data_IF_554675634410
#
_entry.id   IF_554675634410
#
_cell.length_a   1.000
_cell.length_b   1.000
_cell.length_c   1.000
_cell.angle_alpha   90.00
_cell.angle_beta   90.00
_cell.angle_gamma   90.00
#
_symmetry.space_group_name_H-M   'P 1'
#
loop_
_entity.id
_entity.type
_entity.pdbx_description
1 polymer ?
#
# COMPACT_ATOMS: atom_id res chain seq x y z
N UNK A 1 22.92 9.35 31.58
CA UNK A 1 22.62 8.31 31.03
C UNK A 1 21.94 9.69 29.86
N UNK A 2 22.25 9.75 28.72
CA UNK A 2 21.75 10.60 27.91
C UNK A 2 20.63 10.42 27.31
N UNK A 3 19.24 11.21 27.94
CA UNK A 3 18.15 11.00 27.43
C UNK A 3 17.83 11.12 26.29
N UNK A 4 17.16 10.22 25.05
CA UNK A 4 16.28 11.02 23.82
C UNK A 4 15.59 12.10 23.90
N UNK A 5 16.06 12.64 23.31
CA UNK A 5 15.32 14.06 22.79
C UNK A 5 14.41 14.35 21.88
N UNK A 6 12.97 14.23 21.59
CA UNK A 6 12.07 14.38 20.54
C UNK A 6 11.93 15.84 20.18
N UNK A 7 11.63 15.83 18.94
CA UNK A 7 11.46 17.10 18.62
C UNK A 7 10.41 17.03 17.53
N UNK A 8 9.77 17.93 17.36
CA UNK A 8 8.38 18.15 16.31
C UNK A 8 8.89 18.88 15.07
N UNK A 9 8.66 18.29 13.89
CA UNK A 9 9.04 18.68 12.66
C UNK A 9 7.94 20.05 12.34
N UNK A 10 8.94 20.86 12.17
CA UNK A 10 8.15 22.37 12.05
C UNK A 10 8.27 23.41 10.79
N UNK A 11 9.51 22.91 10.34
CA UNK A 11 10.28 23.31 8.76
C UNK A 11 10.14 22.45 7.89
N UNK A 12 10.14 22.72 6.66
CA UNK A 12 10.72 22.15 5.24
C UNK A 12 12.14 21.38 5.80
N UNK A 13 12.89 21.91 6.05
CA UNK A 13 14.20 21.57 6.58
C UNK A 13 13.93 20.04 7.09
N UNK A 14 13.02 20.32 8.48
CA UNK A 14 12.96 19.12 9.31
C UNK A 14 12.34 18.16 9.17
N UNK A 15 10.83 18.56 8.15
CA UNK A 15 10.27 17.10 7.29
C UNK A 15 11.19 16.96 6.39
N UNK A 16 12.33 17.21 5.71
CA UNK A 16 13.59 16.77 4.20
C UNK A 16 14.31 15.91 5.41
N UNK A 17 14.39 16.11 6.61
CA UNK A 17 15.51 15.47 7.28
C UNK A 17 14.47 14.27 8.22
N UNK A 18 13.00 14.57 8.28
CA UNK A 18 12.28 13.47 8.28
C UNK A 18 12.26 12.15 7.18
N UNK A 19 12.02 12.90 6.12
CA UNK A 19 11.85 11.84 4.83
C UNK A 19 13.31 10.63 4.82
N UNK A 20 14.11 11.98 4.54
CA UNK A 20 15.68 11.24 4.43
C UNK A 20 16.01 10.23 5.23
N UNK A 21 15.29 10.07 6.41
CA UNK A 21 15.90 9.18 7.42
C UNK A 21 15.97 7.98 7.40
N UNK A 22 14.53 7.47 6.73
CA UNK A 22 14.67 6.30 6.24
C UNK A 22 15.40 5.80 5.49
N UNK A 23 16.20 6.39 3.86
CA UNK A 23 17.03 5.69 3.47
C UNK A 23 18.38 5.74 3.77
N UNK A 24 18.70 6.88 4.89
CA UNK A 24 20.18 6.49 5.59
C UNK A 24 19.92 5.27 6.77
N UNK A 25 18.62 5.09 6.97
CA UNK A 25 18.47 3.86 8.26
C UNK A 25 19.00 2.41 7.32
N UNK A 26 18.06 2.50 6.09
CA UNK A 26 17.97 1.20 5.22
C UNK A 26 19.49 1.40 4.43
N UNK A 27 20.30 2.35 4.09
CA UNK A 27 21.31 2.05 3.48
C UNK A 27 22.21 1.01 3.26
N UNK A 28 22.20 0.33 1.82
CA UNK A 28 22.63 -1.00 1.79
C UNK A 28 21.84 -2.34 2.11
N UNK A 29 20.69 -2.12 2.73
CA UNK A 29 19.61 -3.17 2.43
C UNK A 29 19.38 -3.63 1.50
N UNK A 30 19.18 -4.58 1.31
CA UNK A 30 18.90 -5.69 0.12
C UNK A 30 17.37 -6.14 0.02
N UNK A 31 16.66 -6.09 1.21
CA UNK A 31 15.61 -6.28 1.17
C UNK A 31 14.19 -4.91 0.76
N UNK A 32 14.89 -3.51 1.50
CA UNK A 32 14.05 -2.67 1.78
C UNK A 32 13.80 -2.01 0.07
N UNK A 33 12.82 -1.70 0.04
CA UNK A 33 12.02 -0.91 -1.47
C UNK A 33 11.82 0.36 -1.07
N UNK A 34 11.98 1.08 -0.82
CA UNK A 34 12.25 2.73 -0.19
C UNK A 34 10.58 3.24 -1.67
N UNK A 35 10.05 4.15 -1.21
CA UNK A 35 9.06 5.06 -2.30
C UNK A 35 9.95 6.22 -2.28
N UNK A 36 9.65 6.78 -3.65
CA UNK A 36 10.01 7.89 -4.13
C UNK A 36 10.02 8.82 -3.13
N UNK A 37 11.01 9.83 -2.88
CA UNK A 37 10.83 11.21 -2.05
C UNK A 37 10.02 12.13 -2.12
N UNK A 38 9.57 12.10 -3.50
CA UNK A 38 8.62 13.13 -4.42
C UNK A 38 7.37 12.29 -3.75
N UNK A 39 6.78 11.02 -3.72
CA UNK A 39 6.12 10.41 -2.76
C UNK A 39 5.66 10.88 -1.36
N UNK A 40 6.72 10.73 -0.45
CA UNK A 40 6.82 10.95 0.82
C UNK A 40 6.37 12.50 1.01
N UNK A 41 7.22 13.36 0.38
CA UNK A 41 7.06 14.40 0.21
C UNK A 41 5.60 15.21 -0.29
N UNK A 42 5.05 14.92 -0.96
CA UNK A 42 3.16 14.88 -1.57
C UNK A 42 2.70 14.31 -0.37
N UNK A 43 2.95 13.46 0.08
CA UNK A 43 1.74 12.54 1.17
C UNK A 43 2.01 12.97 2.85
N UNK A 44 3.34 13.74 2.99
CA UNK A 44 3.48 14.39 4.28
C UNK A 44 3.18 15.50 4.16
N UNK A 45 2.97 16.47 3.11
CA UNK A 45 2.71 17.46 2.89
C UNK A 45 1.29 18.33 3.33
N UNK A 46 0.52 18.76 4.53
CA UNK A 46 -0.59 19.18 4.56
C UNK A 46 -1.21 19.77 3.39
N UNK A 47 -0.62 21.00 2.57
CA UNK A 47 -1.06 21.56 1.84
C UNK A 47 -1.36 20.66 0.26
N UNK A 48 -0.76 19.37 -0.12
CA UNK A 48 -0.52 18.25 -1.50
C UNK A 48 -1.50 17.36 -0.76
N UNK A 49 -1.23 16.50 -0.04
CA UNK A 49 -2.12 15.63 0.53
C UNK A 49 -4.00 15.90 0.64
N UNK A 50 -4.63 15.60 -0.14
CA UNK A 50 -6.39 15.12 0.05
C UNK A 50 -6.84 14.85 1.63
N UNK A 51 -5.89 14.10 2.04
CA UNK A 51 -6.38 12.94 3.45
C UNK A 51 -6.51 14.17 4.35
N UNK A 52 -5.71 15.48 4.47
CA UNK A 52 -5.76 16.30 5.38
C UNK A 52 -7.27 16.75 5.12
N UNK A 53 -7.99 16.75 4.62
CA UNK A 53 -9.53 17.69 4.55
C UNK A 53 -10.16 16.75 5.84
N UNK A 54 -9.31 16.12 6.11
CA UNK A 54 -10.28 14.80 7.22
C UNK A 54 -9.34 14.59 8.29
N UNK A 55 -8.08 14.37 7.99
CA UNK A 55 -7.21 14.05 9.09
C UNK A 55 -5.70 14.73 9.41
N UNK A 56 -5.58 15.06 10.34
CA UNK A 56 -4.64 15.71 11.37
C UNK A 56 -3.28 15.27 12.01
N UNK A 57 -1.99 15.58 11.45
CA UNK A 57 -0.59 14.91 11.97
C UNK A 57 0.14 16.06 12.57
N UNK A 58 1.34 15.21 13.21
CA UNK A 58 2.30 15.59 13.75
C UNK A 58 3.29 14.82 13.58
N UNK A 59 4.60 14.98 12.90
CA UNK A 59 5.94 13.98 12.98
C UNK A 59 6.59 14.90 13.93
N UNK A 60 7.26 13.73 14.49
CA UNK A 60 8.61 13.92 15.32
C UNK A 60 10.09 13.12 15.33
N UNK A 61 10.98 13.49 15.07
CA UNK A 61 12.14 13.11 15.15
C UNK A 61 12.79 13.41 16.55
N UNK A 62 13.50 11.74 17.00
CA UNK A 62 14.17 11.38 18.27
C UNK A 62 15.79 11.72 17.94
N UNK A 63 16.63 12.24 18.80
CA UNK A 63 18.17 12.39 18.65
C UNK A 63 18.26 11.89 19.88
N UNK A 64 19.46 11.35 20.15
CA UNK A 64 20.72 11.00 20.89
C UNK A 64 22.10 10.92 20.62
N UNK A 65 22.61 11.55 22.07
CA UNK A 65 23.67 12.70 21.69
C UNK A 65 23.85 13.61 20.56
N UNK A 66 23.01 14.41 20.11
CA UNK A 66 23.21 15.12 18.91
C UNK A 66 22.78 14.23 17.88
N UNK A 67 22.99 12.90 17.82
CA UNK A 67 22.73 12.25 16.68
C UNK A 67 20.89 12.20 16.30
N UNK A 68 20.54 12.00 14.71
CA UNK A 68 19.53 11.61 14.77
C UNK A 68 19.01 9.79 15.13
N UNK A 69 18.37 9.65 15.45
CA UNK A 69 17.63 8.00 16.01
C UNK A 69 16.49 7.79 15.30
N UNK A 70 15.83 8.73 14.75
CA UNK A 70 14.51 7.66 15.04
C UNK A 70 13.47 8.78 14.51
N UNK A 71 12.28 7.87 13.93
CA UNK A 71 11.29 9.23 13.03
C UNK A 71 9.77 8.45 13.48
N UNK A 72 8.94 9.07 13.94
CA UNK A 72 7.28 8.67 13.72
C UNK A 72 6.71 9.63 12.99
N UNK A 73 5.13 9.42 12.28
CA UNK A 73 3.77 10.10 12.14
C UNK A 73 3.16 9.88 13.33
N UNK A 74 2.58 10.55 14.29
CA UNK A 74 1.62 10.75 14.79
C UNK A 74 -0.06 11.45 13.68
N UNK A 75 -0.58 10.59 13.46
CA UNK A 75 -2.18 11.25 12.38
C UNK A 75 -3.65 10.49 13.08
N UNK A 76 -4.46 11.56 13.02
CA UNK A 76 -5.73 10.77 13.78
C UNK A 76 -6.66 11.16 12.25
N UNK A 77 -7.12 9.91 11.54
CA UNK A 77 -8.24 10.39 10.71
C UNK A 77 -9.34 10.45 11.52
N UNK A 78 -9.93 11.38 11.39
CA UNK A 78 -11.26 11.75 11.74
C UNK A 78 -12.73 10.75 11.03
N UNK A 79 -12.59 10.53 10.04
CA UNK A 79 -13.59 9.71 8.65
C UNK A 79 -13.44 8.84 9.51
N UNK A 80 -11.98 7.75 9.59
CA UNK A 80 -12.09 6.24 9.46
C UNK A 80 -12.50 5.92 11.59
N UNK A 81 -12.15 7.23 12.31
CA UNK A 81 -12.74 7.22 13.25
C UNK A 81 -14.06 7.11 13.84
N UNK A 82 -15.08 8.06 13.06
CA UNK A 82 -16.20 8.03 13.09
C UNK A 82 -16.66 6.69 12.52
N UNK A 83 -16.50 6.19 11.61
CA UNK A 83 -16.85 5.45 10.75
C UNK A 83 -17.01 3.86 11.96
N UNK A 84 -15.48 3.79 12.26
CA UNK A 84 -14.94 2.68 13.45
C UNK A 84 -15.83 2.97 14.50
N UNK A 85 -16.60 4.15 14.51
CA UNK A 85 -16.68 4.11 16.32
C UNK A 85 -15.54 3.98 17.39
N UNK A 86 -14.59 5.13 17.08
CA UNK A 86 -13.42 4.44 17.60
C UNK A 86 -12.31 6.21 17.98
N UNK A 87 -11.98 6.03 19.21
CA UNK A 87 -10.74 7.59 18.95
C UNK A 87 -9.27 7.01 19.06
N UNK A 88 -8.87 6.63 17.67
CA UNK A 88 -7.47 6.44 18.10
C UNK A 88 -6.68 7.23 17.11
N UNK A 89 -5.37 7.56 17.56
CA UNK A 89 -4.16 7.97 16.95
C UNK A 89 -3.42 6.74 16.36
N UNK A 90 -3.10 6.72 15.14
CA UNK A 90 -2.20 6.17 14.35
C UNK A 90 -1.00 6.70 14.25
N UNK A 91 0.44 5.19 14.36
CA UNK A 91 1.78 5.67 14.40
C UNK A 91 1.71 5.10 12.63
N UNK A 92 2.94 5.75 12.31
CA UNK A 92 3.40 5.38 11.03
C UNK A 92 4.70 6.17 10.54
N UNK A 93 5.26 6.12 9.80
CA UNK A 93 6.47 6.56 9.25
C UNK A 93 7.43 6.08 10.51
N UNK A 94 7.35 4.97 11.31
CA UNK A 94 8.24 5.03 12.45
C UNK A 94 9.27 4.07 11.80
N UNK A 95 10.99 4.45 12.24
CA UNK A 95 11.77 4.29 11.93
C UNK A 95 12.89 4.44 12.88
N UNK A 96 13.55 3.86 13.44
CA UNK A 96 14.23 3.64 14.78
C UNK A 96 15.64 3.29 14.59
N UNK A 97 16.66 3.40 14.89
CA UNK A 97 18.09 2.43 15.07
C UNK A 97 17.88 1.17 16.42
N UNK A 98 18.09 0.30 16.48
CA UNK A 98 18.29 -0.78 17.51
C UNK A 98 18.32 -0.22 19.05
N UNK A 99 17.70 0.61 19.49
CA UNK A 99 17.78 1.00 21.03
C UNK A 99 16.30 1.37 21.24
N UNK A 100 15.86 0.38 22.21
CA UNK A 100 14.35 0.61 23.06
C UNK A 100 14.25 1.80 23.66
N UNK A 101 15.20 2.60 24.29
CA UNK A 101 14.99 3.81 24.90
C UNK A 101 14.02 4.57 23.63
N UNK A 102 14.67 4.70 22.53
CA UNK A 102 14.54 5.71 20.88
C UNK A 102 13.01 5.04 20.91
N UNK A 103 12.89 4.19 20.17
CA UNK A 103 11.51 2.95 19.89
C UNK A 103 10.44 3.33 21.08
N UNK A 104 10.67 3.53 22.62
CA UNK A 104 9.77 3.99 23.28
C UNK A 104 9.51 5.62 23.71
N UNK A 105 10.69 6.51 23.40
CA UNK A 105 10.34 7.83 23.38
C UNK A 105 9.84 8.55 22.08
N UNK A 106 9.99 7.77 21.20
CA UNK A 106 9.03 7.60 19.56
C UNK A 106 7.43 7.46 19.77
N UNK A 107 6.91 6.30 20.29
CA UNK A 107 5.81 5.92 20.87
C UNK A 107 4.89 6.74 22.07
N UNK A 108 5.82 6.86 23.20
CA UNK A 108 5.18 8.17 24.28
C UNK A 108 5.07 9.43 23.41
N UNK A 109 5.81 10.22 22.11
CA UNK A 109 5.06 11.29 21.78
C UNK A 109 4.01 10.90 20.91
N UNK A 110 3.74 9.85 20.06
CA UNK A 110 2.57 9.73 19.61
C UNK A 110 0.88 9.29 21.28
N UNK A 111 1.06 8.77 21.92
CA UNK A 111 0.64 8.72 22.83
C UNK A 111 0.08 9.99 23.66
N UNK A 112 0.73 11.02 23.83
CA UNK A 112 0.95 12.35 24.61
C UNK A 112 -0.12 12.90 23.18
N UNK A 113 0.50 12.80 22.22
CA UNK A 113 0.08 13.62 20.78
C UNK A 113 -1.49 13.21 20.71
N UNK A 114 -1.66 11.35 20.76
CA UNK A 114 -3.33 11.27 21.09
C UNK A 114 -3.93 11.91 22.42
N UNK A 115 -3.72 11.62 23.30
CA UNK A 115 -4.28 12.10 24.93
C UNK A 115 -4.60 13.55 24.89
N UNK A 116 -3.56 14.38 24.25
CA UNK A 116 -3.81 15.17 24.11
C UNK A 116 -4.97 16.05 23.09
N UNK A 117 -5.33 15.37 22.07
CA UNK A 117 -6.49 15.27 21.06
C UNK A 117 -7.81 14.43 21.94
N UNK A 118 -7.36 14.05 22.28
CA UNK A 118 -8.63 13.45 23.39
C UNK A 118 -8.80 12.07 22.64
N UNK A 119 -7.86 11.07 22.14
CA UNK A 119 -8.02 10.19 22.01
C UNK A 119 -7.46 8.53 23.34
N UNK A 120 -8.35 7.97 22.91
CA UNK A 120 -8.33 6.67 24.21
C UNK A 120 -7.07 5.32 23.73
N UNK A 121 -6.68 5.44 22.31
CA UNK A 121 -6.02 4.45 22.07
C UNK A 121 -5.02 4.54 21.06
N UNK A 122 -3.70 4.26 20.75
CA UNK A 122 -2.74 3.94 19.61
C UNK A 122 -2.98 2.81 18.77
N UNK A 123 -3.32 3.21 17.47
CA UNK A 123 -2.77 1.97 16.61
C UNK A 123 -1.93 2.24 15.68
N UNK A 124 -1.39 1.52 14.89
CA UNK A 124 0.10 1.20 13.84
C UNK A 124 0.48 -0.17 13.96
N UNK A 125 1.36 0.00 13.41
CA UNK A 125 1.75 1.02 11.87
C UNK A 125 0.77 1.27 10.65
N UNK A 126 0.11 2.57 10.69
CA UNK A 126 -0.90 2.83 9.60
C UNK A 126 -0.30 4.34 9.23
N UNK A 127 -0.67 4.19 7.37
CA UNK A 127 -0.84 5.93 7.14
C UNK A 127 -1.67 7.02 7.71
N UNK A 128 -2.27 7.58 6.76
CA UNK A 128 -3.34 8.63 6.51
C UNK A 128 -4.87 7.66 6.43
N UNK A 129 -4.96 6.96 4.96
CA UNK A 129 -5.59 6.02 4.67
C UNK A 129 -5.27 4.55 4.75
N UNK A 130 -6.06 3.75 4.09
CA UNK A 130 -5.83 2.61 3.61
C UNK A 130 -5.09 2.35 2.41
N UNK A 131 -4.76 3.05 1.70
CA UNK A 131 -4.01 3.17 0.40
C UNK A 131 -2.54 3.71 0.72
N UNK A 132 -1.78 3.83 1.94
CA UNK A 132 -1.23 4.06 2.59
C UNK A 132 -0.09 2.69 3.35
N UNK A 133 1.32 2.48 3.42
CA UNK A 133 1.57 1.37 3.47
C UNK A 133 1.37 1.15 5.19
N UNK A 134 0.95 0.07 5.31
CA UNK A 134 0.53 -0.56 6.97
C UNK A 134 1.29 -1.71 7.27
N UNK A 135 1.15 -1.90 8.43
CA UNK A 135 1.57 -3.50 9.13
C UNK A 135 2.79 -3.69 9.07
N UNK A 136 3.35 -3.87 10.34
CA UNK A 136 4.73 -3.75 10.96
C UNK A 136 5.45 -5.32 10.18
N UNK A 137 6.25 -5.24 9.53
CA UNK A 137 7.00 -6.84 9.42
C UNK A 137 7.53 -7.27 10.32
N UNK A 138 6.76 -8.63 10.35
CA UNK A 138 7.16 -9.59 11.92
C UNK A 138 7.41 -10.85 11.22
N UNK A 139 7.63 -11.78 9.75
CA UNK A 139 8.23 -12.57 8.99
C UNK A 139 8.32 -11.72 8.10
N UNK A 140 9.28 -12.75 7.34
CA UNK A 140 9.75 -12.75 5.38
C UNK A 140 10.75 -11.22 5.54
N UNK A 141 11.68 -11.05 6.45
CA UNK A 141 12.77 -9.73 6.84
C UNK A 141 13.71 -10.05 5.82
N UNK A 142 14.08 -11.72 5.04
CA UNK A 142 14.90 -11.62 4.30
C UNK A 142 13.85 -11.80 2.51
N UNK A 143 13.07 -11.43 2.38
CA UNK A 143 12.01 -11.02 1.50
C UNK A 143 11.99 -9.66 0.95
N UNK A 144 12.29 -9.46 -0.30
CA UNK A 144 12.19 -8.38 -0.73
C UNK A 144 10.81 -7.39 -0.98
N UNK A 145 11.19 -6.00 -0.19
CA UNK A 145 9.89 -5.29 -0.35
C UNK A 145 8.85 -4.91 -1.27
N UNK A 146 8.15 -4.26 -1.48
CA UNK A 146 7.51 -3.10 -2.51
C UNK A 146 7.48 -1.74 -2.16
N UNK A 147 7.12 -1.03 -3.06
CA UNK A 147 7.30 0.30 -2.70
C UNK A 147 5.68 0.66 -2.17
N UNK A 148 4.93 -0.35 -2.06
CA UNK A 148 3.72 -0.17 -1.33
C UNK A 148 3.55 -1.08 0.42
N UNK A 149 4.64 -1.30 0.44
CA UNK A 149 4.50 -2.05 2.22
C UNK A 149 5.59 -1.47 2.43
N UNK A 150 5.87 -1.74 4.09
CA UNK A 150 6.74 -1.18 4.92
C UNK A 150 7.88 -2.22 5.16
N UNK A 151 9.19 -1.63 4.76
CA UNK A 151 10.17 -2.76 5.68
C UNK A 151 10.40 -2.23 6.67
N UNK A 152 11.02 -2.91 7.62
CA UNK A 152 11.81 -2.78 8.93
C UNK A 152 12.21 -4.17 9.14
N UNK A 153 13.20 -4.07 10.42
CA UNK A 153 13.93 -4.73 10.74
C UNK A 153 13.69 -5.72 12.18
N UNK A 154 14.09 -6.84 11.92
CA UNK A 154 13.72 -8.22 13.16
C UNK A 154 13.41 -7.54 14.54
N UNK A 155 14.37 -6.15 14.38
CA UNK A 155 14.26 -5.43 16.38
C UNK A 155 13.24 -4.85 16.36
N UNK A 156 12.08 -4.67 15.68
CA UNK A 156 10.95 -3.74 15.33
C UNK A 156 10.07 -4.34 16.12
N UNK A 157 9.76 -5.80 16.19
CA UNK A 157 8.25 -5.92 16.94
C UNK A 157 9.50 -6.93 18.05
N UNK A 158 10.72 -6.92 18.45
CA UNK A 158 11.02 -7.42 19.80
C UNK A 158 10.85 -6.29 20.38
N UNK A 159 10.98 -4.90 19.86
CA UNK A 159 10.87 -3.88 20.75
C UNK A 159 9.30 -3.93 20.95
N UNK A 160 8.30 -3.95 20.27
CA UNK A 160 7.24 -4.12 20.50
C UNK A 160 6.64 -4.51 22.06
N UNK A 161 7.17 -5.69 21.45
CA UNK A 161 6.72 -6.71 22.99
C UNK A 161 7.76 -6.30 24.01
N UNK A 162 9.10 -6.10 24.05
CA UNK A 162 10.05 -5.29 25.64
C UNK A 162 9.19 -3.99 25.68
N UNK A 163 7.97 -3.23 25.61
CA UNK A 163 8.10 -2.25 25.61
C UNK A 163 6.60 -2.34 26.57
N UNK A 164 6.17 -3.53 26.46
CA UNK A 164 4.78 -4.25 27.14
C UNK A 164 3.57 -3.44 26.56
N UNK A 165 2.02 -4.11 26.96
CA UNK A 165 1.37 -2.91 26.81
C UNK A 165 0.91 -2.81 25.22
N UNK A 166 1.57 -3.46 24.51
CA UNK A 166 1.13 -3.44 23.06
C UNK A 166 0.60 -4.69 22.41
N UNK A 167 -0.46 -4.91 21.97
CA UNK A 167 -1.31 -5.84 21.83
C UNK A 167 -1.50 -6.02 20.30
N UNK A 168 -1.59 -7.39 19.25
CA UNK A 168 -1.93 -7.27 18.17
C UNK A 168 -3.56 -6.81 17.92
N UNK A 169 -3.24 -5.72 17.40
CA UNK A 169 -4.53 -5.27 16.56
C UNK A 169 -5.00 -5.99 15.63
N UNK A 170 -4.33 -5.75 14.41
CA UNK A 170 -4.66 -6.75 13.17
C UNK A 170 -3.65 -7.55 12.42
N UNK A 171 -3.73 -8.20 11.97
CA UNK A 171 -2.44 -9.00 11.19
C UNK A 171 -2.85 -9.27 9.65
N UNK A 172 -1.81 -9.30 8.82
CA UNK A 172 -2.01 -9.53 7.17
C UNK A 172 -0.73 -10.13 6.73
N UNK A 173 -0.85 -10.98 5.61
CA UNK A 173 -0.15 -11.73 4.71
C UNK A 173 -0.07 -11.26 3.22
N UNK A 174 1.19 -11.77 3.10
CA UNK A 174 1.26 -11.32 1.69
C UNK A 174 2.13 -12.78 0.93
N UNK A 175 1.53 -12.73 -0.16
CA UNK A 175 1.60 -14.33 -0.87
C UNK A 175 2.53 -13.98 -2.32
N UNK A 176 3.52 -14.63 -2.70
CA UNK A 176 4.55 -14.89 -4.04
C UNK A 176 3.38 -15.62 -4.61
N UNK A 177 2.87 -15.10 -5.86
CA UNK A 177 2.12 -16.07 -7.18
C UNK A 177 2.98 -16.45 -8.31
N UNK A 178 3.23 -17.56 -8.47
CA UNK A 178 4.31 -18.02 -9.03
C UNK A 178 3.38 -17.78 -10.65
N UNK A 179 4.00 -17.25 -11.76
CA UNK A 179 3.36 -17.25 -13.18
C UNK A 179 3.24 -18.65 -13.51
N UNK A 180 2.40 -19.30 -13.84
CA UNK A 180 2.69 -20.04 -14.95
C UNK A 180 3.34 -20.15 -16.26
N UNK A 181 3.55 -21.03 -16.88
CA UNK A 181 4.13 -21.40 -18.16
C UNK A 181 3.17 -21.49 -19.27
N UNK A 182 1.34 -22.10 -18.29
CA UNK A 182 1.17 -21.82 -19.30
C UNK A 182 -0.25 -21.36 -18.51
N UNK A 183 -1.33 -20.25 -19.32
CA UNK A 183 -3.25 -20.31 -18.48
C UNK A 183 -3.54 -21.17 -18.32
N UNK A 184 -3.55 -21.62 -16.86
CA UNK A 184 -4.64 -22.79 -16.20
C UNK A 184 -6.34 -23.17 -17.16
N UNK A 185 -6.32 -23.83 -17.63
CA UNK A 185 -7.56 -24.21 -18.31
C UNK A 185 -8.83 -23.63 -18.15
N UNK A 186 -8.60 -24.20 -16.37
CA UNK A 186 -9.90 -23.51 -15.86
C UNK A 186 -10.15 -22.19 -15.61
N UNK A 187 -9.33 -21.19 -15.96
CA UNK A 187 -9.37 -19.83 -15.67
C UNK A 187 -10.24 -19.70 -16.80
N UNK A 188 -9.57 -20.09 -18.29
CA UNK A 188 -10.04 -19.59 -19.86
C UNK A 188 -11.10 -20.09 -19.54
N UNK A 189 -11.62 -21.54 -19.39
CA UNK A 189 -13.39 -22.37 -19.36
C UNK A 189 -13.71 -21.70 -19.09
N UNK A 190 -13.55 -21.00 -16.96
CA UNK A 190 -14.54 -20.25 -16.51
C UNK A 190 -14.42 -18.71 -17.11
N UNK A 191 -13.61 -17.94 -17.62
CA UNK A 191 -13.93 -17.19 -18.59
C UNK A 191 -14.59 -16.65 -19.66
N UNK A 192 -14.30 -18.04 -20.25
CA UNK A 192 -15.31 -17.93 -21.55
C UNK A 192 -17.00 -18.28 -21.19
N UNK A 193 -17.25 -19.01 -20.17
CA UNK A 193 -18.28 -18.94 -19.84
C UNK A 193 -19.44 -18.28 -19.33
N UNK A 194 -18.26 -17.28 -18.24
CA UNK A 194 -19.13 -15.97 -17.48
C UNK A 194 -19.33 -15.24 -18.25
N UNK A 195 -18.45 -14.73 -20.04
CA UNK A 195 -18.50 -14.01 -20.84
C UNK A 195 -20.22 -14.75 -21.46
N UNK A 196 -20.12 -15.29 -22.22
CA UNK A 196 -21.49 -16.52 -22.98
C UNK A 196 -22.59 -16.02 -21.86
N UNK A 197 -22.55 -16.72 -20.57
CA UNK A 197 -23.77 -16.46 -19.85
C UNK A 197 -24.09 -14.92 -19.28
N UNK A 198 -22.77 -14.24 -18.65
CA UNK A 198 -23.24 -12.72 -18.54
C UNK A 198 -22.84 -11.95 -18.94
N UNK A 199 -22.62 -12.17 -19.68
CA UNK A 199 -22.03 -10.82 -20.84
C UNK A 199 -21.47 -10.01 -20.27
N UNK A 200 -20.67 -10.40 -19.31
CA UNK A 200 -19.38 -9.57 -18.92
C UNK A 200 -18.13 -10.17 -19.75
N UNK A 201 -17.04 -8.81 -19.89
CA UNK A 201 -16.59 -8.64 -20.63
C UNK A 201 -15.07 -8.02 -19.69
N UNK A 202 -13.64 -8.21 -20.08
CA UNK A 202 -12.39 -8.10 -20.13
C UNK A 202 -11.54 -7.43 -20.75
N UNK A 203 -11.62 -5.90 -20.75
CA UNK A 203 -10.74 -5.22 -21.17
C UNK A 203 -9.46 -3.73 -20.44
N UNK A 204 -8.99 -3.47 -21.33
CA UNK A 204 -8.01 -2.61 -20.95
C UNK A 204 -9.13 -1.02 -21.11
N UNK A 205 -8.69 -0.19 -19.91
CA UNK A 205 -9.49 1.45 -20.80
C UNK A 205 -8.11 1.99 -21.18
N UNK A 206 -9.18 2.99 -21.78
CA UNK A 206 -7.86 4.03 -22.77
C UNK A 206 -7.77 5.44 -21.81
N UNK A 207 -7.11 5.95 -22.39
CA UNK A 207 -6.92 7.56 -21.36
C UNK A 207 -7.79 8.06 -22.06
N UNK A 208 -8.87 8.23 -22.57
CA UNK A 208 -10.14 9.10 -23.34
C UNK A 208 -11.08 8.76 -22.09
N UNK A 209 -10.80 7.43 -22.07
CA UNK A 209 -12.43 6.81 -20.88
C UNK A 209 -12.21 7.18 -19.48
N UNK A 210 -10.88 6.99 -19.12
CA UNK A 210 -10.15 7.64 -18.03
C UNK A 210 -10.67 8.91 -17.45
N UNK A 211 -10.07 10.07 -18.63
CA UNK A 211 -9.70 11.33 -18.10
C UNK A 211 -11.24 12.11 -18.25
N UNK A 212 -11.75 11.45 -19.71
CA UNK A 212 -13.13 11.93 -20.33
C UNK A 212 -14.20 11.85 -20.08
N UNK A 213 -14.09 10.32 -20.25
CA UNK A 213 -15.35 9.54 -20.02
C UNK A 213 -16.17 9.07 -18.43
N UNK A 214 -15.05 9.73 -17.23
CA UNK A 214 -15.35 9.39 -16.12
C UNK A 214 -14.62 7.69 -15.52
N UNK A 215 -14.29 7.22 -16.34
CA UNK A 215 -14.07 5.67 -15.85
C UNK A 215 -12.81 5.82 -14.72
N UNK A 216 -11.73 6.51 -14.39
CA UNK A 216 -10.77 6.76 -13.46
C UNK A 216 -11.99 6.90 -12.50
N UNK A 217 -12.72 7.45 -11.92
CA UNK A 217 -13.45 7.72 -10.89
C UNK A 217 -14.58 6.21 -10.59
N UNK A 218 -14.97 5.73 -11.74
CA UNK A 218 -15.84 4.43 -11.53
C UNK A 218 -14.98 3.45 -11.03
N UNK A 219 -13.45 3.43 -11.23
CA UNK A 219 -12.49 2.09 -10.77
C UNK A 219 -12.38 3.02 -9.19
N UNK A 220 -12.57 3.60 -8.68
CA UNK A 220 -12.02 4.41 -7.75
C UNK A 220 -13.55 3.49 -6.45
N UNK A 221 -14.48 3.96 -7.54
CA UNK A 221 -16.13 3.96 -6.43
C UNK A 221 -16.02 2.29 -6.02
N UNK A 222 -15.73 1.71 -7.37
CA UNK A 222 -15.74 0.23 -6.87
C UNK A 222 -14.63 -0.13 -5.89
N UNK A 223 -13.19 0.35 -5.97
CA UNK A 223 -12.62 0.01 -4.97
C UNK A 223 -12.86 0.88 -3.71
N UNK A 224 -13.86 1.89 -3.06
CA UNK A 224 -15.00 2.41 -2.25
C UNK A 224 -15.53 1.09 -1.70
N UNK A 225 -16.41 0.85 -2.65
CA UNK A 225 -17.35 0.12 -2.13
C UNK A 225 -16.98 -1.74 -2.11
N UNK A 226 -15.74 -1.92 -2.70
CA UNK A 226 -15.21 -3.32 -2.08
C UNK A 226 -14.59 -3.37 -0.85
N UNK A 227 -14.34 -2.37 -0.43
CA UNK A 227 -13.00 -2.44 0.80
C UNK A 227 -13.71 -1.99 1.28
N UNK A 228 -14.93 -1.09 2.00
CA UNK A 228 -15.82 -0.48 2.71
C UNK A 228 -15.69 -1.35 4.58
N UNK A 229 -15.49 -2.42 4.04
CA UNK A 229 -15.68 -3.62 5.29
C UNK A 229 -14.17 -3.50 5.71
N UNK A 230 -13.17 -3.33 5.42
CA UNK A 230 -11.79 -3.66 5.77
C UNK A 230 -11.33 -2.71 6.79
N UNK A 231 -10.24 -3.31 7.32
CA UNK A 231 -9.87 -2.97 8.61
C UNK A 231 -9.55 -1.18 8.56
N UNK A 232 -9.47 -0.46 9.18
CA UNK A 232 -8.98 0.79 8.92
C UNK A 232 -9.68 1.72 8.16
N UNK A 233 -10.27 1.05 6.90
CA UNK A 233 -10.65 1.46 6.08
C UNK A 233 -11.76 2.83 6.14
N UNK A 234 -11.03 3.93 5.41
CA UNK A 234 -11.94 5.07 5.22
C UNK A 234 -12.24 5.17 3.28
N UNK A 235 -13.83 5.54 3.08
CA UNK A 235 -13.86 5.74 1.25
C UNK A 235 -13.30 6.90 1.29
N UNK A 236 -12.34 6.82 -0.30
CA UNK A 236 -11.99 7.91 -0.80
C UNK A 236 -12.56 9.28 -1.03
N UNK A 237 -12.20 10.32 -0.70
CA UNK A 237 -12.79 11.48 -1.12
C UNK A 237 -12.74 11.96 -2.92
N UNK A 238 -13.32 12.35 -3.58
CA UNK A 238 -13.61 12.86 -4.84
C UNK A 238 -11.77 13.74 -5.23
N UNK A 239 -11.81 14.52 -3.87
CA UNK A 239 -10.16 14.84 -4.44
C UNK A 239 -9.30 14.29 -4.32
N UNK A 240 -9.60 13.22 -3.84
CA UNK A 240 -8.24 11.78 -3.62
C UNK A 240 -7.93 11.02 -4.49
N UNK A 241 -9.37 10.77 -4.84
CA UNK A 241 -9.91 9.86 -6.38
C UNK A 241 -8.87 10.52 -7.74
N UNK A 242 -9.26 12.38 -7.42
CA UNK A 242 -8.52 12.89 -8.41
C UNK A 242 -7.17 12.78 -8.73
N UNK A 243 -6.40 12.83 -6.91
CA UNK A 243 -5.54 12.97 -6.80
C UNK A 243 -4.25 11.63 -7.35
N UNK A 244 -5.00 10.24 -7.20
CA UNK A 244 -4.92 9.24 -7.31
C UNK A 244 -4.52 8.95 -9.03
N UNK A 245 -5.75 9.61 -9.80
CA UNK A 245 -6.03 9.19 -10.90
C UNK A 245 -4.96 10.21 -11.89
N UNK A 246 -4.28 11.38 -11.58
CA UNK A 246 -3.61 12.29 -11.95
C UNK A 246 -2.19 12.01 -11.15
N UNK A 247 -1.74 10.75 -10.22
CA UNK A 247 -0.20 10.64 -9.86
C UNK A 247 0.31 9.64 -10.46
N UNK A 248 -0.75 8.35 -10.84
CA UNK A 248 -0.20 6.98 -11.13
C UNK A 248 -0.81 6.95 -12.69
N UNK A 249 -1.75 7.03 -12.96
CA UNK A 249 -2.16 6.32 -14.32
C UNK A 249 -1.63 7.05 -15.37
N UNK A 250 -1.00 8.26 -15.49
CA UNK A 250 -0.60 9.03 -16.65
C UNK A 250 0.91 8.27 -17.25
N UNK A 251 1.71 7.36 -16.21
CA UNK A 251 3.42 6.88 -16.34
C UNK A 251 2.48 5.25 -16.35
N UNK A 252 1.37 4.62 -16.23
CA UNK A 252 0.58 3.45 -16.20
C UNK A 252 0.56 2.71 -17.52
N UNK A 253 0.90 2.11 -18.05
CA UNK A 253 0.33 0.60 -19.01
C UNK A 253 -1.14 0.29 -19.23
N UNK A 254 -1.75 0.85 -19.35
CA UNK A 254 -3.16 1.00 -19.42
C UNK A 254 -3.62 -1.34 -19.20
N UNK A 255 -2.51 -1.77 -20.16
CA UNK A 255 -2.75 -2.97 -20.17
C UNK A 255 -2.84 -3.91 -18.75
N UNK A 256 -1.86 -3.48 -17.86
CA UNK A 256 -2.18 -3.77 -16.65
C UNK A 256 -2.89 -3.57 -15.88
N UNK A 257 -4.20 -2.60 -15.78
CA UNK A 257 -5.07 -2.40 -15.47
C UNK A 257 -6.46 -2.91 -15.65
N UNK A 258 -6.76 -3.75 -15.99
CA UNK A 258 -8.02 -4.59 -16.62
C UNK A 258 -9.25 -4.17 -15.98
N UNK A 259 -10.28 -3.85 -16.49
CA UNK A 259 -11.34 -3.59 -15.72
C UNK A 259 -12.48 -4.72 -16.42
N UNK A 260 -13.50 -4.70 -15.42
CA UNK A 260 -14.55 -5.85 -16.46
C UNK A 260 -16.32 -5.14 -16.44
N UNK A 261 -16.45 -4.85 -17.14
CA UNK A 261 -17.93 -4.48 -18.10
C UNK A 261 -19.14 -5.77 -17.51
N UNK A 262 -20.45 -4.82 -17.42
CA UNK A 262 -21.64 -5.85 -17.84
C UNK A 262 -22.07 -5.30 -18.96
N UNK A 263 -22.03 -5.86 -20.12
CA UNK A 263 -22.70 -5.05 -21.94
C UNK A 263 -24.60 -5.87 -21.57
N UNK A 264 -24.71 -6.15 -20.43
CA UNK A 264 -26.39 -5.86 -20.53
C UNK A 264 -26.90 -4.58 -20.41
N UNK A 265 -26.65 -3.79 -19.62
CA UNK A 265 -26.66 -2.15 -19.86
C UNK A 265 -26.27 -1.49 -20.83
N UNK A 266 -26.53 -0.57 -21.25
CA UNK A 266 -25.65 0.82 -21.56
C UNK A 266 -26.46 1.84 -21.23
N UNK A 267 -25.09 3.13 -20.96
CA UNK A 267 -23.89 2.70 -21.42
C UNK A 267 -23.25 1.46 -20.34
N UNK A 268 -22.58 0.92 -20.78
CA UNK A 268 -21.84 -0.54 -20.30
C UNK A 268 -21.27 0.16 -18.45
N UNK A 269 -21.85 -0.79 -17.90
CA UNK A 269 -21.08 -0.39 -16.37
C UNK A 269 -20.25 -1.27 -15.85
N UNK A 270 -19.18 -0.83 -15.14
CA UNK A 270 -17.89 -1.02 -14.97
C UNK A 270 -18.28 -1.75 -13.74
N UNK A 271 -17.93 -3.15 -12.92
CA UNK A 271 -18.06 -3.98 -12.41
C UNK A 271 -16.44 -4.55 -11.81
N UNK A 272 -15.74 -4.40 -12.30
CA UNK A 272 -14.62 -4.98 -11.36
C UNK A 272 -13.10 -4.33 -12.03
N UNK A 273 -12.09 -4.39 -11.12
CA UNK A 273 -10.94 -3.68 -11.58
C UNK A 273 -9.87 -4.64 -11.02
N UNK A 274 -8.87 -4.85 -11.68
CA UNK A 274 -7.26 -5.18 -11.18
C UNK A 274 -6.22 -4.44 -11.69
N UNK A 275 -5.63 -3.76 -10.87
CA UNK A 275 -4.81 -2.69 -10.71
C UNK A 275 -3.48 -3.21 -9.95
N UNK A 276 -2.39 -3.66 -11.10
CA UNK A 276 -1.07 -4.43 -11.40
C UNK A 276 -0.30 -3.62 -12.01
N UNK A 277 1.29 -3.69 -11.38
CA UNK A 277 2.49 -2.50 -12.06
C UNK A 277 3.40 -3.42 -12.26
N UNK A 278 4.49 -3.73 -13.11
CA UNK A 278 5.84 -3.94 -12.96
C UNK A 278 6.66 -3.59 -12.31
N UNK A 279 7.01 -4.42 -11.36
CA UNK A 279 7.63 -4.02 -9.61
C UNK A 279 8.97 -2.91 -9.74
N UNK A 280 8.85 -1.92 -9.48
CA UNK A 280 10.01 -1.04 -9.67
C UNK A 280 10.92 -1.28 -8.19
N UNK A 281 10.43 -2.36 -7.54
CA UNK A 281 11.55 -2.19 -6.32
C UNK A 281 12.81 -2.39 -6.36
N UNK A 282 13.62 -2.76 -7.74
CA UNK A 282 14.64 -3.53 -7.94
C UNK A 282 15.35 -2.21 -7.84
N UNK A 283 14.46 -0.90 -9.04
CA UNK A 283 15.28 0.40 -9.15
C UNK A 283 14.75 1.45 -8.03
N UNK A 284 14.04 1.32 -7.34
CA UNK A 284 13.78 1.99 -5.85
C UNK A 284 14.92 1.99 -5.09
N UNK A 285 15.67 0.83 -5.18
CA UNK A 285 16.64 0.27 -4.07
C UNK A 285 17.83 0.99 -4.70
N UNK A 286 18.48 1.83 -5.97
CA UNK A 286 19.25 2.15 -6.45
C UNK A 286 19.57 3.17 -6.75
N UNK A 287 18.05 3.78 -6.31
CA UNK A 287 17.88 5.38 -6.50
C UNK A 287 18.62 5.82 -5.25
N UNK A 288 19.42 7.42 -5.34
CA UNK A 288 19.94 8.24 -4.34
C UNK A 288 18.71 8.96 -3.34
N UNK A 289 18.63 8.64 -2.05
CA UNK A 289 17.40 9.04 -1.58
C UNK A 289 16.30 8.59 -2.08
N UNK A 290 15.62 8.53 -2.77
CA UNK A 290 14.44 7.76 -3.74
C UNK A 290 14.19 9.01 -4.85
N UNK A 291 15.39 9.70 -5.03
CA UNK A 291 15.70 10.44 -6.38
C UNK A 291 15.60 10.06 -7.57
N UNK A 292 14.54 10.83 -8.67
CA UNK A 292 14.90 10.30 -10.09
C UNK A 292 15.58 10.95 -10.76
N UNK A 293 16.38 12.17 -10.24
CA UNK A 293 17.24 13.10 -10.96
C UNK A 293 18.55 12.68 -10.31
N UNK A 294 19.77 12.56 -11.03
CA UNK A 294 20.21 13.09 -12.78
C UNK A 294 19.73 11.60 -12.98
N UNK A 295 19.77 10.63 -12.69
CA UNK A 295 19.80 9.74 -13.97
C UNK A 295 18.71 7.98 -13.74
N UNK A 296 18.47 8.22 -12.09
CA UNK A 296 16.91 7.54 -11.56
C UNK A 296 15.40 6.97 -12.44
N UNK A 297 15.14 8.37 -13.28
CA UNK A 297 13.99 8.13 -13.90
C UNK A 297 14.33 7.42 -14.87
N UNK A 298 15.44 7.05 -16.12
CA UNK A 298 15.81 6.18 -16.96
C UNK A 298 15.28 4.66 -16.68
N UNK A 299 16.02 4.27 -15.31
CA UNK A 299 15.61 3.06 -14.79
C UNK A 299 14.21 2.59 -14.46
N UNK A 300 13.53 3.86 -14.10
CA UNK A 300 12.19 3.43 -13.56
C UNK A 300 11.56 3.42 -14.97
N UNK A 301 11.86 4.44 -16.13
CA UNK A 301 11.29 3.93 -17.54
C UNK A 301 11.29 3.02 -18.19
N UNK A 302 12.96 2.46 -18.08
CA UNK A 302 13.33 1.07 -18.75
C UNK A 302 12.31 0.10 -18.37
N UNK A 303 11.53 -0.45 -16.47
CA UNK A 303 10.52 -1.15 -16.43
C UNK A 303 9.47 -0.52 -16.26
N UNK A 304 8.55 0.80 -16.31
CA UNK A 304 7.23 0.72 -16.80
C UNK A 304 7.67 0.98 -18.33
N UNK A 305 7.89 0.89 -19.21
CA UNK A 305 8.01 1.30 -20.82
C UNK A 305 8.21 -0.09 -21.38
N UNK A 306 9.26 -0.43 -20.81
CA UNK A 306 10.01 -1.88 -21.82
C UNK A 306 9.75 -2.86 -21.02
N UNK A 307 8.94 -2.75 -19.74
CA UNK A 307 8.90 -4.37 -18.63
C UNK A 307 10.42 -4.91 -18.18
N UNK A 308 11.55 -4.06 -18.03
CA UNK A 308 12.44 -4.83 -17.70
C UNK A 308 12.59 -5.31 -16.29
N UNK A 309 11.56 -5.93 -15.37
CA UNK A 309 11.84 -6.61 -14.62
C UNK A 309 10.94 -8.28 -14.71
N UNK A 310 11.04 -8.87 -13.73
CA UNK A 310 10.67 -10.50 -13.41
C UNK A 310 9.32 -10.64 -12.37
N UNK A 311 8.88 -9.30 -12.13
CA UNK A 311 8.50 -9.08 -10.61
C UNK A 311 7.05 -7.71 -11.09
N UNK A 312 5.67 -8.95 -11.13
CA UNK A 312 4.64 -7.84 -11.00
C UNK A 312 3.74 -7.82 -9.58
N UNK A 313 3.46 -6.31 -9.59
CA UNK A 313 3.13 -5.70 -8.11
C UNK A 313 1.61 -5.79 -8.34
N UNK A 314 1.06 -6.54 -7.62
CA UNK A 314 -0.66 -6.81 -7.71
C UNK A 314 -1.22 -5.61 -6.44
N UNK A 315 -1.41 -4.77 -6.73
CA UNK A 315 -1.63 -3.32 -6.00
C UNK A 315 -3.42 -3.75 -5.40
N UNK A 316 -4.27 -3.79 -6.18
CA UNK A 316 -5.75 -3.80 -6.29
C UNK A 316 -6.52 -4.82 -6.97
N UNK A 317 -7.22 -5.10 -6.21
CA UNK A 317 -8.54 -6.05 -6.70
C UNK A 317 -9.96 -5.91 -6.53
N UNK A 318 -10.93 -5.25 -7.05
CA UNK A 318 -12.33 -5.25 -7.05
C UNK A 318 -12.89 -5.65 -8.08
N UNK A 319 -14.20 -6.22 -7.36
CA UNK A 319 -15.25 -7.00 -7.76
C UNK A 319 -16.33 -6.31 -7.06
N UNK A 320 -17.57 -6.14 -7.82
CA UNK A 320 -19.01 -5.26 -7.19
C UNK A 320 -19.11 -7.17 -6.70
N UNK A 321 -19.78 -6.72 -5.55
CA UNK A 321 -20.20 -8.17 -4.81
C UNK A 321 -21.19 -9.22 -5.19
N UNK A 322 -22.17 -8.56 -6.07
CA UNK A 322 -22.89 -9.26 -6.78
C UNK A 322 -22.65 -9.84 -8.25
N UNK A 323 -21.66 -9.29 -8.55
CA UNK A 323 -20.67 -10.04 -9.82
C UNK A 323 -19.75 -10.93 -9.65
N UNK A 324 -19.28 -10.80 -8.09
CA UNK A 324 -18.10 -11.72 -7.84
C UNK A 324 -18.92 -13.49 -7.09
N UNK A 325 -20.02 -13.59 -7.03
CA UNK A 325 -20.86 -14.74 -6.99
C UNK A 325 -20.90 -15.60 -8.27
N UNK A 326 -20.72 -14.66 -9.07
CA UNK A 326 -20.99 -15.15 -10.63
C UNK A 326 -19.48 -15.36 -10.97
N UNK A 327 -18.19 -15.47 -10.36
CA UNK A 327 -16.92 -15.67 -10.72
C UNK A 327 -16.19 -15.00 -11.70
N UNK A 328 -16.26 -13.83 -11.62
CA UNK A 328 -16.05 -12.27 -12.57
C UNK A 328 -14.72 -11.84 -12.18
N UNK A 329 -13.97 -12.48 -11.06
CA UNK A 329 -12.89 -12.34 -10.60
C UNK A 329 -11.83 -13.31 -12.14
N UNK A 330 -12.01 -14.57 -12.37
CA UNK A 330 -11.77 -15.18 -12.88
C UNK A 330 -11.63 -14.70 -14.51
N UNK A 331 -11.86 -13.98 -14.66
CA UNK A 331 -12.21 -13.00 -16.40
C UNK A 331 -10.71 -12.20 -15.66
N UNK A 332 -10.40 -11.55 -14.93
CA UNK A 332 -8.98 -10.61 -14.38
C UNK A 332 -7.83 -11.36 -14.79
N UNK A 333 -8.14 -13.00 -14.04
CA UNK A 333 -6.49 -14.02 -14.19
C UNK A 333 -6.64 -14.18 -15.51
N UNK A 334 -7.49 -14.49 -16.52
CA UNK A 334 -7.37 -14.97 -17.63
C UNK A 334 -7.28 -14.22 -18.78
N UNK A 335 -6.99 -12.81 -18.59
CA UNK A 335 -6.61 -11.30 -19.40
C UNK A 335 -4.82 -11.25 -18.88
N UNK A 336 -4.69 -11.20 -17.39
CA UNK A 336 -3.47 -10.48 -16.74
C UNK A 336 -2.19 -11.68 -16.78
N UNK A 337 -2.92 -12.96 -17.07
CA UNK A 337 -1.63 -13.97 -16.92
C UNK A 337 -1.16 -14.09 -18.26
N UNK A 338 -1.76 -14.11 -19.71
CA UNK A 338 -1.14 -13.97 -20.66
C UNK A 338 -0.17 -12.99 -21.17
N UNK A 339 -0.53 -11.57 -20.49
CA UNK A 339 0.66 -10.09 -20.59
C UNK A 339 1.52 -10.57 -19.67
N UNK A 340 1.82 -11.13 -18.23
CA UNK A 340 2.65 -11.94 -17.37
C UNK A 340 3.70 -12.38 -17.99
N UNK A 341 3.02 -13.14 -19.04
CA UNK A 341 3.88 -14.56 -19.47
C UNK A 341 4.95 -13.99 -20.91
N UNK A 342 3.95 -13.15 -21.81
CA UNK A 342 4.45 -12.46 -22.94
C UNK A 342 5.56 -11.24 -22.39
N UNK A 343 5.67 -10.83 -21.18
CA UNK A 343 6.66 -9.91 -20.49
C UNK A 343 7.13 -10.74 -19.98
N UNK A 344 7.37 -11.87 -19.37
CA UNK A 344 8.73 -12.81 -18.54
C UNK A 344 8.50 -12.42 -17.61
N UNK A 345 7.08 -12.24 -16.83
CA UNK A 345 7.22 -12.16 -14.96
C UNK A 345 6.92 -13.02 -14.70
N UNK A 346 8.23 -13.65 -13.66
CA UNK A 346 8.22 -14.90 -13.06
C UNK A 346 7.12 -15.06 -12.10
N UNK A 347 6.97 -14.14 -11.20
CA UNK A 347 6.08 -14.15 -9.91
C UNK A 347 5.22 -12.71 -9.69
N UNK A 348 4.19 -12.50 -9.23
CA UNK A 348 3.49 -11.51 -8.53
C UNK A 348 3.46 -11.08 -7.09
N UNK A 349 3.76 -10.19 -6.78
CA UNK A 349 3.64 -10.04 -5.10
C UNK A 349 2.57 -9.36 -5.04
N UNK A 350 1.64 -10.10 -4.07
CA UNK A 350 0.46 -9.26 -3.91
C UNK A 350 0.35 -8.29 -2.45
N UNK A 351 -0.62 -7.21 -2.39
CA UNK A 351 -0.29 -6.09 -1.32
C UNK A 351 -0.97 -7.05 0.19
N UNK A 352 -0.81 -6.23 1.13
CA UNK A 352 -0.73 -6.48 1.94
C UNK A 352 -2.61 -7.06 1.90
N UNK A 353 -2.61 -8.55 2.26
CA UNK A 353 -4.21 -9.10 2.61
C UNK A 353 -4.24 -9.07 3.92
N UNK A 354 -5.60 -8.74 4.70
CA UNK A 354 -6.13 -9.34 5.62
C UNK A 354 -6.01 -11.16 6.19
N UNK A 355 -4.99 -11.39 7.18
CA UNK A 355 -4.79 -13.01 7.39
C UNK A 355 -6.84 -13.54 7.43
N UNK A 356 -7.80 -12.53 7.79
CA UNK A 356 -8.91 -13.35 7.90
C UNK A 356 -10.06 -12.90 6.90
N UNK A 357 -9.26 -12.46 5.48
CA UNK A 357 -9.72 -12.45 4.23
C UNK A 357 -9.93 -13.55 3.21
N UNK A 358 -10.53 -14.73 3.75
CA UNK A 358 -10.39 -15.91 2.92
C UNK A 358 -10.59 -16.04 1.28
N UNK A 359 -11.99 -14.27 1.15
CA UNK A 359 -12.09 -14.45 0.42
C UNK A 359 -11.50 -13.76 -0.86
N UNK A 360 -10.59 -12.85 -0.35
CA UNK A 360 -9.56 -12.26 -1.54
C UNK A 360 -8.25 -13.77 -1.42
N UNK A 361 -7.80 -14.48 -0.73
CA UNK A 361 -6.76 -15.41 -0.35
C UNK A 361 -7.63 -16.77 -1.43
N UNK A 362 -8.87 -17.32 -1.33
CA UNK A 362 -9.20 -18.15 -2.22
C UNK A 362 -8.89 -18.08 -3.38
N UNK A 363 -9.05 -16.74 -4.38
CA UNK A 363 -8.85 -16.62 -5.84
C UNK A 363 -7.47 -17.27 -6.20
N UNK A 364 -6.72 -17.29 -5.11
CA UNK A 364 -4.98 -18.08 -5.18
C UNK A 364 -5.06 -19.43 -5.36
N UNK A 365 -6.18 -19.73 -5.35
CA UNK A 365 -6.21 -21.36 -5.34
C UNK A 365 -5.64 -22.03 -6.55
N UNK A 366 -6.11 -21.51 -7.61
CA UNK A 366 -5.37 -22.38 -9.00
C UNK A 366 -4.14 -21.92 -9.47
N UNK A 367 -3.30 -20.90 -8.53
CA UNK A 367 -1.89 -20.95 -9.01
C UNK A 367 -1.11 -21.57 -7.79
N UNK A 368 0.05 -21.49 -8.03
CA UNK A 368 1.09 -21.95 -6.93
C UNK A 368 1.30 -20.37 -6.47
N UNK A 369 1.10 -20.30 -5.14
CA UNK A 369 1.36 -19.54 -3.96
C UNK A 369 2.37 -19.99 -2.77
N UNK A 370 3.08 -19.56 -2.55
CA UNK A 370 3.95 -19.16 -1.63
C UNK A 370 3.77 -17.96 -0.63
N UNK A 371 3.41 -18.39 0.52
CA UNK A 371 2.93 -17.29 1.76
C UNK A 371 4.49 -16.93 2.56
N UNK A 372 4.80 -15.71 2.30
CA UNK A 372 6.30 -15.25 2.16
C UNK A 372 6.51 -13.89 3.17
N UNK A 373 5.77 -13.05 4.14
CA UNK A 373 5.60 -12.36 4.20
C UNK A 373 4.52 -11.97 5.27
N UNK A 374 4.62 -11.68 6.88
CA UNK A 374 3.57 -11.45 7.79
C UNK A 374 3.47 -10.36 8.62
N UNK A 375 2.88 -9.57 8.77
CA UNK A 375 2.71 -8.09 8.91
C UNK A 375 1.25 -8.03 10.40
N UNK A 376 1.74 -7.08 11.06
CA UNK A 376 0.94 -6.60 12.59
C UNK A 376 0.78 -5.39 12.33
N UNK A 377 -0.67 -4.93 12.68
CA UNK A 377 -0.45 -3.74 13.25
C UNK A 377 -0.73 -3.84 14.99
N UNK A 378 -0.35 -3.11 15.63
CA UNK A 378 -0.13 -3.19 17.40
C UNK A 378 -1.52 -2.10 17.51
N UNK A 379 -2.15 -2.25 18.62
CA UNK A 379 -2.92 -1.28 19.76
C UNK A 379 -2.30 -1.34 20.66
N UNK A 380 -2.87 -0.35 21.53
CA UNK A 380 -2.52 0.11 23.17
C UNK A 380 -3.66 1.43 23.37
N UNK A 381 -4.39 1.26 24.67
CA UNK A 381 -4.77 1.72 24.98
C UNK A 381 -3.73 2.98 25.57
N UNK A 382 -4.49 4.26 25.88
CA UNK A 382 -3.71 5.60 26.39
C UNK A 382 -4.48 6.43 27.16
#
# INVERSE_FOLDING_TARGET
MSSVEIRKVETKKDLKTFIEFHYDLYKGNEFDAPVLYSDDAHVLNPKKNAAFDFCEAEYYLAFKKGKLVGRVAAIINHKANEKWKTKAVRFGWIDFVDDLEVSRALLTAVESYGKKKGMDKVIGPLGFTDLDPEGMLVEGFDQLGTMATIYNYPYYPRHMEQLGGWEKDNDYVEYKLIVPKETPEKYMKVAEMIEKRYNLHVRPMTKKEIYKDGYGYKVFEIINETFKDLYGFSELSERQIYQYINMYLPFSDLKWIPIIEDWNVKPHKVVGVGITFPSLSRVLQKLHKGRLWPFGWWDVLRVLKFHKTKIVDLLLIGVLPEYRVKGANALLFSYLIPIYQKYGIEWGETHVEMETNDKVQSQWQYLETIRHKYRRCYRKLI
#
